data_IF_950663701103
#
_entry.id   IF_950663701103
#
_cell.length_a   1.000
_cell.length_b   1.000
_cell.length_c   1.000
_cell.angle_alpha   90.00
_cell.angle_beta   90.00
_cell.angle_gamma   90.00
#
_symmetry.space_group_name_H-M   'P 1'
#
loop_
_entity.id
_entity.type
_entity.pdbx_description
1 polymer ?
#
# COMPACT_ATOMS: atom_id res chain seq x y z
N UNK A 1 -27.52 56.01 -7.64
CA UNK A 1 -26.54 55.13 -7.61
C UNK A 1 -26.83 53.79 -6.78
N UNK A 2 -27.66 52.78 -7.10
CA UNK A 2 -27.77 51.36 -6.57
C UNK A 2 -28.18 50.84 -7.66
N UNK A 3 -26.88 49.94 -8.53
CA UNK A 3 -27.26 49.10 -9.64
C UNK A 3 -26.20 48.06 -10.12
N UNK A 4 -25.05 48.15 -9.04
CA UNK A 4 -23.63 47.39 -9.28
C UNK A 4 -23.56 46.58 -8.23
N UNK A 5 -24.50 46.75 -6.90
CA UNK A 5 -23.82 45.54 -6.25
C UNK A 5 -24.78 44.34 -6.24
N UNK A 6 -26.05 44.49 -6.35
CA UNK A 6 -26.52 43.34 -6.68
C UNK A 6 -26.42 42.20 -7.53
N UNK A 7 -25.67 42.70 -8.45
CA UNK A 7 -25.15 41.96 -9.80
C UNK A 7 -24.08 40.52 -9.55
N UNK A 8 -23.20 41.25 -8.17
CA UNK A 8 -22.24 39.78 -7.43
C UNK A 8 -22.78 39.13 -6.87
N UNK A 9 -23.57 39.37 -6.33
CA UNK A 9 -24.05 38.19 -5.00
C UNK A 9 -24.98 36.65 -6.11
N UNK A 10 -25.34 37.25 -7.27
CA UNK A 10 -26.43 35.87 -7.47
C UNK A 10 -25.71 34.87 -8.53
N UNK A 11 -23.92 35.40 -8.77
CA UNK A 11 -22.84 34.61 -9.43
C UNK A 11 -21.82 33.59 -8.73
N UNK A 12 -22.30 33.75 -7.40
CA UNK A 12 -21.95 32.81 -6.58
C UNK A 12 -21.98 31.48 -5.52
N UNK A 13 -23.78 31.18 -6.12
CA UNK A 13 -24.44 30.71 -5.38
C UNK A 13 -25.03 29.38 -6.42
N UNK A 14 -23.77 29.36 -7.36
CA UNK A 14 -24.01 28.34 -8.79
C UNK A 14 -22.53 27.19 -8.61
N UNK A 15 -22.37 27.01 -7.54
CA UNK A 15 -20.93 26.22 -7.20
C UNK A 15 -21.01 25.02 -6.12
N UNK A 16 -22.51 25.37 -5.24
CA UNK A 16 -22.57 24.02 -4.67
C UNK A 16 -23.08 23.01 -5.09
N UNK A 17 -22.57 22.51 -5.87
CA UNK A 17 -22.97 20.97 -6.46
C UNK A 17 -22.67 19.91 -5.32
N UNK A 18 -23.77 19.89 -4.40
CA UNK A 18 -24.54 18.65 -3.64
C UNK A 18 -23.08 17.54 -3.65
N UNK A 19 -22.68 16.92 -2.80
CA UNK A 19 -21.18 15.83 -2.48
C UNK A 19 -22.62 15.08 -1.85
N UNK A 20 -23.41 14.83 -2.55
CA UNK A 20 -24.07 13.31 -1.85
C UNK A 20 -23.73 12.03 -2.79
N UNK A 21 -23.32 11.31 -1.77
CA UNK A 21 -22.43 9.66 -2.29
C UNK A 21 -21.80 8.99 -3.84
N UNK A 22 -20.35 8.72 -3.22
CA UNK A 22 -19.76 7.58 -3.71
C UNK A 22 -19.36 8.03 -5.21
N UNK A 23 -18.37 8.11 -5.41
CA UNK A 23 -17.02 8.25 -6.73
C UNK A 23 -17.18 9.40 -7.63
N UNK A 24 -16.68 10.42 -6.91
CA UNK A 24 -16.99 11.75 -7.57
C UNK A 24 -15.79 11.82 -9.15
N UNK A 25 -16.07 11.35 -10.02
CA UNK A 25 -15.20 11.85 -11.42
C UNK A 25 -14.93 13.15 -11.40
N UNK A 26 -13.34 14.04 -11.55
CA UNK A 26 -13.62 14.41 -11.79
C UNK A 26 -12.95 15.58 -13.03
N UNK A 27 -13.88 15.44 -14.10
CA UNK A 27 -13.59 15.91 -15.28
C UNK A 27 -13.18 17.45 -16.14
N UNK A 28 -11.60 17.37 -15.68
CA UNK A 28 -11.17 19.29 -16.19
C UNK A 28 -11.39 18.92 -18.24
N UNK A 29 -11.29 19.87 -18.07
CA UNK A 29 -11.44 20.19 -20.32
C UNK A 29 -10.56 19.20 -21.03
N UNK A 30 -9.46 18.82 -20.23
CA UNK A 30 -8.38 18.01 -21.00
C UNK A 30 -8.91 16.16 -21.27
N UNK A 31 -9.67 16.04 -21.57
CA UNK A 31 -10.36 14.72 -21.48
C UNK A 31 -9.58 13.22 -20.90
N UNK A 32 -8.69 13.78 -19.55
CA UNK A 32 -8.48 12.58 -19.06
C UNK A 32 -9.15 12.22 -17.69
N UNK A 33 -9.98 11.24 -17.73
CA UNK A 33 -10.50 10.66 -16.66
C UNK A 33 -9.19 10.15 -15.62
N UNK A 34 -10.00 10.64 -14.80
CA UNK A 34 -8.96 10.98 -13.02
C UNK A 34 -9.33 10.60 -11.95
N UNK A 35 -9.42 9.72 -11.80
CA UNK A 35 -9.83 8.28 -10.33
C UNK A 35 -9.24 9.06 -9.39
N UNK A 36 -10.05 9.32 -8.63
CA UNK A 36 -9.41 9.58 -6.58
C UNK A 36 -9.28 8.67 -5.74
N UNK A 37 -8.43 8.22 -5.59
CA UNK A 37 -8.08 7.29 -4.33
C UNK A 37 -8.26 7.93 -2.98
N UNK A 38 -8.81 7.73 -2.35
CA UNK A 38 -9.20 7.74 -0.79
C UNK A 38 -8.16 7.24 -0.18
N UNK A 39 -7.09 7.69 0.70
CA UNK A 39 -6.02 6.70 1.25
C UNK A 39 -5.62 7.52 2.51
N UNK A 40 -5.53 6.96 3.53
CA UNK A 40 -5.02 7.53 4.90
C UNK A 40 -4.09 8.17 4.81
N UNK A 41 -4.10 9.42 5.54
CA UNK A 41 -2.78 10.37 6.11
C UNK A 41 -1.49 9.22 6.92
N UNK A 42 -0.63 9.46 6.04
CA UNK A 42 0.33 8.87 6.79
C UNK A 42 1.17 9.84 7.91
N UNK A 43 1.40 9.95 9.18
CA UNK A 43 2.25 10.75 9.78
C UNK A 43 4.09 11.48 9.48
N UNK A 44 4.33 12.00 8.47
CA UNK A 44 5.44 12.19 7.50
C UNK A 44 5.25 13.38 7.58
N UNK A 45 6.55 13.76 7.95
CA UNK A 45 7.29 15.17 7.74
C UNK A 45 8.04 14.66 6.18
N UNK A 46 7.03 15.50 4.83
CA UNK A 46 7.85 15.28 3.54
C UNK A 46 9.09 16.15 3.29
N UNK A 47 9.48 16.79 4.35
CA UNK A 47 10.68 17.91 4.12
C UNK A 47 11.69 16.55 4.43
N UNK A 48 12.89 17.21 3.49
CA UNK A 48 14.51 16.28 3.84
C UNK A 48 14.84 16.82 4.79
N UNK A 49 15.48 15.60 6.18
CA UNK A 49 15.90 16.13 7.06
C UNK A 49 17.17 17.33 6.84
N UNK A 50 18.20 17.44 6.24
CA UNK A 50 19.15 18.65 6.04
C UNK A 50 18.52 19.68 5.30
N UNK A 51 17.31 19.68 4.97
CA UNK A 51 16.38 20.88 4.13
C UNK A 51 16.30 21.71 5.71
N UNK A 52 15.18 20.96 6.38
CA UNK A 52 14.90 20.90 7.46
C UNK A 52 15.79 22.01 8.87
N UNK A 53 16.66 21.45 8.86
CA UNK A 53 18.01 21.91 9.91
C UNK A 53 18.60 22.96 9.50
N UNK A 54 18.96 23.08 8.13
CA UNK A 54 19.68 24.26 7.48
C UNK A 54 18.53 25.68 7.60
N UNK A 55 17.26 25.42 7.54
CA UNK A 55 16.25 26.36 7.60
C UNK A 55 15.93 27.21 8.78
N UNK A 56 15.83 26.07 9.40
CA UNK A 56 15.77 26.26 11.26
C UNK A 56 16.98 27.22 11.42
N UNK A 57 18.11 26.41 11.35
CA UNK A 57 19.19 27.13 11.63
C UNK A 57 19.46 28.54 10.89
N UNK A 58 19.19 28.45 9.51
CA UNK A 58 18.86 30.23 9.05
C UNK A 58 18.47 31.33 9.77
N UNK A 59 17.04 30.67 10.75
CA UNK A 59 16.29 31.25 11.41
C UNK A 59 17.05 32.02 12.73
N UNK A 60 18.40 31.22 12.49
CA UNK A 60 18.99 31.76 14.42
C UNK A 60 20.12 32.98 13.76
N UNK A 61 19.97 34.60 14.57
CA UNK A 61 20.43 35.57 14.13
C UNK A 61 22.09 35.51 14.53
N UNK A 62 22.35 35.05 15.96
CA UNK A 62 23.62 34.85 16.36
C UNK A 62 24.21 33.44 15.68
N UNK A 63 25.63 33.71 15.16
CA UNK A 63 25.98 32.38 15.09
C UNK A 63 26.95 31.44 15.52
N UNK A 64 27.01 32.25 17.27
CA UNK A 64 27.32 31.15 18.00
C UNK A 64 26.39 29.83 18.34
N UNK A 65 24.27 30.58 18.41
CA UNK A 65 23.55 29.66 18.96
C UNK A 65 23.54 29.19 17.15
N UNK A 66 23.48 28.90 16.45
CA UNK A 66 23.56 28.69 15.00
C UNK A 66 24.41 27.25 15.19
N UNK A 67 25.60 27.25 15.37
CA UNK A 67 26.26 26.35 15.71
C UNK A 67 26.23 26.09 16.95
N UNK A 68 25.77 26.04 17.88
CA UNK A 68 24.77 25.07 19.43
C UNK A 68 24.42 23.95 18.45
N UNK A 69 23.28 25.02 18.04
CA UNK A 69 21.93 24.30 17.05
C UNK A 69 22.32 23.02 16.54
N UNK A 70 23.12 23.18 15.76
CA UNK A 70 23.80 22.29 14.33
C UNK A 70 24.52 21.19 15.43
N UNK A 71 24.96 21.41 16.59
CA UNK A 71 25.93 20.55 17.27
C UNK A 71 24.52 19.40 17.96
N UNK A 72 23.61 20.40 18.59
CA UNK A 72 22.66 19.58 19.22
C UNK A 72 21.61 18.20 18.05
N UNK A 73 21.58 19.06 16.77
CA UNK A 73 20.55 18.18 15.73
C UNK A 73 21.64 16.59 15.36
N UNK A 74 23.06 17.38 15.31
CA UNK A 74 24.04 15.85 15.50
C UNK A 74 23.73 15.22 16.23
N UNK A 75 23.93 15.64 17.66
CA UNK A 75 24.35 14.60 19.06
C UNK A 75 22.63 14.12 18.75
N UNK A 76 21.71 14.70 18.63
CA UNK A 76 20.40 13.91 18.81
C UNK A 76 20.42 13.16 17.85
N UNK A 77 20.56 13.17 16.65
CA UNK A 77 20.81 12.30 15.43
C UNK A 77 21.71 10.73 15.89
N UNK A 78 23.02 11.34 16.38
CA UNK A 78 23.22 10.37 16.85
C UNK A 78 22.98 9.09 18.61
N UNK A 79 22.27 9.52 18.66
CA UNK A 79 21.65 9.37 20.08
C UNK A 79 20.67 8.27 19.26
N UNK A 80 19.18 8.75 18.16
CA UNK A 80 18.66 7.87 18.08
C UNK A 80 18.96 7.14 17.18
N UNK A 81 20.21 7.08 16.29
CA UNK A 81 20.99 6.06 15.60
C UNK A 81 21.52 4.68 16.77
N UNK A 82 22.29 5.55 17.77
CA UNK A 82 22.39 4.10 18.63
C UNK A 82 21.13 3.44 19.33
N UNK A 83 20.39 4.38 19.63
CA UNK A 83 19.11 3.52 20.03
C UNK A 83 18.66 2.82 19.08
N UNK A 84 18.31 2.86 18.01
CA UNK A 84 17.91 2.17 17.04
C UNK A 84 19.08 0.71 16.47
N UNK A 85 20.31 0.95 16.50
CA UNK A 85 21.42 0.01 16.56
C UNK A 85 20.98 -1.11 17.52
N UNK A 86 20.82 -0.67 18.84
CA UNK A 86 20.85 -1.58 19.68
C UNK A 86 19.65 -2.56 19.57
N UNK A 87 18.64 -1.73 19.30
CA UNK A 87 17.17 -2.38 19.24
C UNK A 87 17.12 -3.99 17.75
N UNK A 88 18.03 -3.06 16.91
CA UNK A 88 18.06 -4.04 15.58
C UNK A 88 19.31 -4.99 15.89
N UNK A 89 20.06 -4.97 16.67
CA UNK A 89 21.40 -6.07 16.90
C UNK A 89 20.14 -7.34 17.64
N UNK A 90 19.45 -6.94 18.98
CA UNK A 90 19.02 -8.25 19.30
C UNK A 90 17.67 -8.88 18.73
N UNK A 91 17.25 -7.99 17.87
CA UNK A 91 16.09 -8.60 16.57
C UNK A 91 16.94 -9.93 15.53
N UNK A 92 17.94 -8.75 15.24
CA UNK A 92 18.91 -10.10 14.40
C UNK A 92 19.93 -10.45 14.64
N UNK A 93 20.07 -10.86 16.04
CA UNK A 93 20.71 -12.22 16.50
C UNK A 93 19.59 -13.15 17.30
N UNK A 94 18.19 -13.09 17.66
CA UNK A 94 17.02 -13.86 17.02
C UNK A 94 16.66 -14.14 15.52
N UNK A 95 16.64 -13.56 14.82
CA UNK A 95 16.13 -13.75 13.15
C UNK A 95 17.43 -14.49 12.63
N UNK A 96 18.75 -14.31 12.76
CA UNK A 96 20.13 -15.03 13.18
C UNK A 96 19.69 -17.03 13.34
N UNK A 97 18.79 -17.24 14.18
CA UNK A 97 18.56 -18.40 14.60
C UNK A 97 17.05 -18.85 13.23
N UNK A 98 16.62 -18.26 13.08
CA UNK A 98 15.36 -18.02 12.13
C UNK A 98 15.48 -17.89 10.23
N UNK A 99 17.24 -17.67 10.01
CA UNK A 99 17.28 -17.19 8.37
C UNK A 99 16.77 -18.53 7.82
N UNK A 100 16.56 -18.47 6.94
CA UNK A 100 15.88 -19.52 6.00
C UNK A 100 17.43 -20.50 5.27
N UNK A 101 18.54 -19.68 5.52
CA UNK A 101 20.14 -20.47 4.39
C UNK A 101 20.80 -21.03 6.16
N UNK A 102 20.77 -20.72 7.10
CA UNK A 102 21.66 -20.94 7.93
C UNK A 102 20.97 -21.44 9.33
N UNK A 103 19.80 -20.88 9.90
CA UNK A 103 18.86 -21.10 10.53
C UNK A 103 18.77 -22.57 11.64
N UNK A 104 18.81 -23.67 10.85
CA UNK A 104 18.26 -25.25 11.03
C UNK A 104 19.83 -24.96 11.67
N UNK A 105 20.90 -24.93 11.11
CA UNK A 105 22.14 -24.94 11.46
C UNK A 105 22.44 -25.05 12.94
N UNK A 106 22.03 -23.41 13.24
CA UNK A 106 21.76 -22.94 14.64
C UNK A 106 21.67 -23.41 15.23
N UNK A 107 20.08 -23.87 15.26
CA UNK A 107 19.27 -24.31 16.43
C UNK A 107 20.12 -25.76 16.72
N UNK A 108 20.62 -26.44 15.29
CA UNK A 108 20.94 -27.45 15.19
C UNK A 108 22.22 -27.37 16.42
N UNK A 109 22.71 -27.04 16.61
CA UNK A 109 24.26 -26.50 17.07
C UNK A 109 23.92 -26.23 18.68
N UNK A 110 23.25 -25.43 18.85
CA UNK A 110 22.50 -25.43 20.60
C UNK A 110 21.52 -25.95 20.92
N UNK A 111 20.92 -26.95 20.56
CA UNK A 111 20.50 -28.45 21.30
C UNK A 111 19.17 -27.89 21.71
N UNK A 112 18.35 -27.08 21.24
CA UNK A 112 17.46 -26.28 21.85
C UNK A 112 16.02 -27.09 21.87
N UNK A 113 15.17 -27.42 22.40
CA UNK A 113 13.94 -28.39 23.07
C UNK A 113 13.39 -27.72 21.95
N UNK A 114 12.57 -28.41 21.48
CA UNK A 114 11.04 -27.59 20.18
C UNK A 114 10.18 -26.56 21.35
N UNK A 115 9.79 -26.70 22.59
CA UNK A 115 9.29 -25.73 22.95
C UNK A 115 10.08 -24.52 23.26
N UNK A 116 11.65 -24.60 23.68
CA UNK A 116 12.40 -23.26 23.44
C UNK A 116 12.20 -22.38 22.19
N UNK A 117 12.66 -22.87 21.35
CA UNK A 117 12.45 -22.76 19.78
C UNK A 117 11.08 -21.89 19.69
N UNK A 118 10.15 -22.65 19.96
CA UNK A 118 8.67 -21.79 19.55
C UNK A 118 8.88 -20.22 20.75
N UNK A 119 9.25 -20.54 21.45
CA UNK A 119 9.05 -19.26 22.35
C UNK A 119 9.95 -18.20 21.52
N UNK A 120 11.30 -18.70 21.44
CA UNK A 120 11.99 -17.52 20.57
C UNK A 120 11.18 -17.27 18.77
N UNK A 121 10.57 -18.15 18.71
CA UNK A 121 9.91 -17.69 17.04
C UNK A 121 8.75 -16.85 17.89
N UNK A 122 8.42 -16.66 18.76
CA UNK A 122 7.27 -15.55 19.22
C UNK A 122 7.78 -14.64 19.69
N UNK A 123 9.01 -14.51 20.35
CA UNK A 123 9.69 -13.70 20.88
C UNK A 123 10.16 -12.84 19.64
N UNK A 124 10.90 -13.46 18.51
CA UNK A 124 11.12 -12.53 17.29
C UNK A 124 9.72 -12.11 16.62
N UNK A 125 9.12 -12.71 16.40
CA UNK A 125 7.67 -12.10 15.68
C UNK A 125 7.13 -10.91 17.15
N UNK A 126 7.34 -11.17 17.72
CA UNK A 126 6.76 -9.87 19.03
C UNK A 126 7.92 -8.70 18.43
N UNK A 127 8.86 -8.65 18.56
CA UNK A 127 10.03 -8.03 18.14
C UNK A 127 9.57 -6.96 16.53
N UNK A 128 9.68 -7.80 16.12
CA UNK A 128 9.18 -7.82 14.02
C UNK A 128 8.13 -6.06 14.69
N UNK A 129 7.17 -7.04 14.91
CA UNK A 129 5.85 -6.50 15.26
C UNK A 129 5.92 -4.51 15.67
N UNK A 130 6.48 -5.08 17.21
CA UNK A 130 7.15 -3.83 18.03
C UNK A 130 8.29 -2.24 16.96
N UNK A 131 9.08 -3.40 16.00
CA UNK A 131 9.73 -2.44 15.79
C UNK A 131 8.89 -1.96 14.04
N UNK A 132 8.26 -2.42 13.41
CA UNK A 132 7.24 -1.76 12.32
C UNK A 132 6.34 -0.95 12.91
N UNK A 133 5.48 -1.23 14.16
CA UNK A 133 4.80 -0.02 14.80
C UNK A 133 5.77 0.95 15.13
N UNK A 134 7.17 1.32 15.63
CA UNK A 134 7.42 2.52 16.01
C UNK A 134 8.25 2.58 14.72
N UNK A 135 8.20 1.86 14.21
CA UNK A 135 8.78 2.72 12.31
C UNK A 135 7.45 2.97 11.51
N UNK A 136 6.87 3.20 11.71
CA UNK A 136 5.30 4.19 11.53
C UNK A 136 4.52 3.23 10.21
N UNK A 137 5.20 1.45 10.22
CA UNK A 137 4.67 0.56 9.03
C UNK A 137 3.52 0.55 9.59
N UNK A 138 2.23 -0.15 8.50
CA UNK A 138 0.91 -0.26 8.92
C UNK A 138 0.86 -1.62 8.40
N UNK A 139 -0.07 -2.73 9.27
CA UNK A 139 -0.49 -3.57 8.24
C UNK A 139 -1.24 -3.33 6.74
N UNK A 140 -0.74 -4.48 5.52
CA UNK A 140 -1.69 -4.04 4.63
C UNK A 140 -3.26 -4.36 4.58
N UNK A 141 -4.42 -3.42 4.37
CA UNK A 141 -5.71 -3.94 4.45
C UNK A 141 -6.02 -4.71 3.51
N UNK A 142 -7.32 -5.54 3.72
CA UNK A 142 -7.98 -6.03 2.50
C UNK A 142 -8.12 -5.26 1.63
N UNK A 143 -8.59 -3.98 1.94
CA UNK A 143 -9.26 -3.16 0.91
C UNK A 143 -7.53 -2.39 -0.25
N UNK A 144 -6.75 -2.56 0.48
CA UNK A 144 -5.78 -2.17 -0.32
C UNK A 144 -5.17 -3.22 -0.98
N UNK A 145 -5.15 -4.47 -0.54
CA UNK A 145 -5.06 -5.69 -1.46
C UNK A 145 -6.21 -5.77 -2.30
N UNK A 146 -7.21 -5.78 -2.19
CA UNK A 146 -8.22 -6.09 -2.93
C UNK A 146 -8.22 -4.43 -4.23
N UNK A 147 -7.42 -3.65 -4.04
CA UNK A 147 -7.21 -2.48 -5.06
C UNK A 147 -6.15 -2.68 -5.69
N UNK A 148 -5.10 -3.82 -5.41
CA UNK A 148 -3.62 -4.16 -6.05
C UNK A 148 -4.22 -5.47 -7.05
N UNK A 149 -5.66 -5.98 -6.92
CA UNK A 149 -6.19 -7.31 -7.67
C UNK A 149 -7.03 -6.83 -8.70
N UNK A 150 -7.48 -5.90 -8.43
CA UNK A 150 -8.67 -4.67 -9.47
C UNK A 150 -7.91 -3.90 -10.34
N UNK A 151 -6.76 -4.01 -10.11
CA UNK A 151 -5.78 -2.42 -11.16
C UNK A 151 -5.02 -3.10 -12.18
N UNK A 152 -4.94 -3.10 -13.22
CA UNK A 152 -3.73 -2.88 -14.31
C UNK A 152 -2.81 -1.85 -14.51
N UNK A 153 -1.65 -1.87 -14.02
CA UNK A 153 -0.98 -0.06 -13.97
C UNK A 153 -0.11 -0.59 -15.35
N UNK A 154 1.24 -1.43 -15.25
CA UNK A 154 1.97 -1.65 -16.16
C UNK A 154 2.51 -3.34 -16.68
N UNK A 155 2.15 -4.10 -15.65
CA UNK A 155 2.43 -5.35 -16.21
C UNK A 155 1.26 -6.68 -15.87
N UNK A 156 1.02 -7.27 -16.84
CA UNK A 156 -0.09 -8.12 -17.40
C UNK A 156 0.69 -9.84 -16.82
N UNK A 157 0.96 -9.91 -15.75
CA UNK A 157 1.56 -10.63 -15.31
C UNK A 157 0.48 -12.34 -14.61
N UNK A 158 0.24 -13.09 -14.69
CA UNK A 158 -1.03 -13.71 -13.96
C UNK A 158 -0.29 -14.34 -13.54
N UNK A 159 -0.23 -13.43 -11.62
CA UNK A 159 0.53 -14.04 -10.60
C UNK A 159 -0.22 -14.51 -9.93
N UNK A 160 -0.40 -16.21 -9.95
CA UNK A 160 -0.83 -16.55 -8.57
C UNK A 160 0.24 -16.63 -7.38
N UNK A 161 -0.39 -16.61 -6.29
CA UNK A 161 0.61 -16.88 -4.84
C UNK A 161 0.06 -18.53 -4.60
N UNK A 162 1.57 -19.20 -4.70
CA UNK A 162 1.56 -20.43 -4.81
C UNK A 162 0.79 -21.02 -2.87
N UNK A 163 -0.23 -20.92 -2.80
CA UNK A 163 -0.92 -21.20 -1.05
C UNK A 163 0.35 -22.71 -0.92
N UNK A 164 -0.30 -23.62 -1.69
CA UNK A 164 0.49 -24.42 -1.04
C UNK A 164 1.47 -24.57 -0.39
N UNK A 165 2.59 -23.72 -0.57
CA UNK A 165 3.99 -23.63 0.01
C UNK A 165 4.65 -22.99 1.04
N UNK A 166 2.97 -22.33 1.22
CA UNK A 166 3.19 -21.56 2.52
C UNK A 166 2.85 -22.14 3.66
N UNK A 167 3.69 -22.07 5.07
CA UNK A 167 3.19 -22.64 6.35
C UNK A 167 2.29 -21.36 7.17
N UNK A 168 0.96 -22.03 7.49
CA UNK A 168 -0.09 -21.63 7.86
C UNK A 168 -0.06 -21.71 9.16
N UNK A 169 1.13 -22.37 10.21
CA UNK A 169 1.11 -22.50 11.47
C UNK A 169 1.23 -21.28 12.23
N UNK A 170 2.42 -20.65 11.90
CA UNK A 170 2.65 -19.38 12.42
C UNK A 170 2.35 -18.64 13.42
N UNK A 171 1.72 -17.67 11.82
CA UNK A 171 1.05 -16.74 11.92
C UNK A 171 -0.73 -16.49 12.45
N UNK A 172 -0.94 -17.70 12.26
CA UNK A 172 -1.85 -18.24 12.85
C UNK A 172 -2.28 -18.37 14.49
N UNK A 173 -0.98 -19.27 14.81
CA UNK A 173 -0.47 -19.60 16.82
C UNK A 173 -0.60 -17.90 17.13
N UNK A 174 0.39 -17.25 16.21
CA UNK A 174 1.01 -15.71 16.59
C UNK A 174 -0.38 -15.03 17.28
N UNK A 175 -1.36 -14.59 16.22
CA UNK A 175 -2.41 -14.09 16.13
C UNK A 175 -3.44 -14.44 17.31
N UNK A 176 -3.22 -15.94 17.72
CA UNK A 176 -4.33 -16.28 18.53
C UNK A 176 -4.10 -15.95 20.17
N UNK A 177 -2.66 -15.76 20.52
CA UNK A 177 -1.74 -15.19 21.79
C UNK A 177 -1.86 -13.73 21.29
N UNK A 178 -1.34 -13.14 20.51
CA UNK A 178 -1.98 -11.69 20.08
C UNK A 178 -2.78 -11.16 19.52
N UNK A 179 -4.08 -10.93 19.62
CA UNK A 179 -4.94 -10.47 19.13
C UNK A 179 -4.51 -9.23 18.40
N UNK A 180 -4.87 -9.12 17.47
CA UNK A 180 -4.58 -7.59 16.68
C UNK A 180 -6.17 -7.10 15.62
N UNK A 181 -6.26 -5.69 15.90
CA UNK A 181 -7.16 -5.35 15.34
C UNK A 181 -6.90 -4.89 13.82
N UNK A 182 -8.28 -5.21 12.89
CA UNK A 182 -8.24 -5.37 11.55
C UNK A 182 -6.91 -5.84 10.43
N UNK A 183 -6.60 -7.28 10.90
CA UNK A 183 -6.06 -8.41 10.20
C UNK A 183 -6.74 -8.90 8.94
N UNK A 184 -5.65 -8.73 8.00
CA UNK A 184 -6.77 -9.08 6.60
C UNK A 184 -6.20 -10.21 6.31
N UNK A 185 -7.35 -10.76 5.41
CA UNK A 185 -7.63 -12.31 5.70
C UNK A 185 -6.78 -12.96 5.00
N UNK A 186 -5.58 -12.94 4.97
CA UNK A 186 -3.98 -13.67 4.47
C UNK A 186 -3.40 -13.71 5.32
N UNK A 187 -4.04 -13.12 6.78
CA UNK A 187 -2.58 -13.04 7.69
C UNK A 187 -2.35 -14.20 8.13
N UNK A 188 -3.27 -15.50 8.02
CA UNK A 188 -2.62 -16.89 8.26
C UNK A 188 -1.55 -17.17 7.39
N UNK A 189 -0.89 -16.93 6.44
CA UNK A 189 -0.16 -17.42 5.62
C UNK A 189 0.78 -16.13 5.44
N UNK A 190 1.08 -15.32 5.10
CA UNK A 190 1.66 -13.94 5.43
C UNK A 190 1.07 -12.60 5.60
N UNK A 191 1.91 -11.97 5.89
CA UNK A 191 1.87 -10.45 6.64
C UNK A 191 2.57 -9.28 5.36
N UNK A 192 1.96 -8.30 5.25
CA UNK A 192 2.50 -7.05 4.00
C UNK A 192 2.60 -5.93 5.29
N UNK A 193 3.82 -5.70 5.85
CA UNK A 193 3.64 -4.16 6.26
C UNK A 193 3.94 -2.92 4.75
N UNK A 194 3.12 -1.92 4.94
CA UNK A 194 3.93 -0.98 4.05
C UNK A 194 3.98 0.01 5.13
N UNK A 195 4.74 1.34 4.49
CA UNK A 195 4.75 2.36 4.65
C UNK A 195 4.97 3.55 3.38
N UNK A 196 4.33 4.66 3.33
CA UNK A 196 4.94 5.83 2.20
C UNK A 196 3.83 5.88 1.53
N UNK A 197 3.21 6.91 1.18
CA UNK A 197 2.53 6.82 -0.16
C UNK A 197 3.43 7.66 -0.97
N UNK A 198 3.80 7.37 -2.03
CA UNK A 198 4.45 7.92 -3.19
C UNK A 198 3.41 8.43 -4.53
N UNK A 199 4.18 8.50 -5.58
CA UNK A 199 3.56 8.95 -6.78
C UNK A 199 4.69 8.12 -8.16
N UNK A 200 3.96 7.28 -8.74
CA UNK A 200 4.68 6.95 -9.86
C UNK A 200 3.92 7.56 -11.18
N UNK A 201 4.81 8.39 -11.81
CA UNK A 201 4.43 9.00 -13.17
C UNK A 201 5.52 8.78 -14.25
N UNK A 202 4.52 8.29 -15.43
CA UNK A 202 5.29 7.66 -16.51
C UNK A 202 4.21 8.48 -17.61
N UNK A 203 4.98 9.24 -18.09
CA UNK A 203 5.00 10.61 -19.37
C UNK A 203 5.16 9.52 -20.58
N UNK A 204 4.39 9.17 -21.91
CA UNK A 204 4.93 8.42 -22.97
C UNK A 204 3.54 8.51 -23.82
N UNK A 205 3.96 8.52 -25.07
CA UNK A 205 2.84 8.23 -26.05
C UNK A 205 1.82 7.09 -26.23
N UNK A 206 2.14 5.93 -25.53
CA UNK A 206 1.45 5.17 -25.38
C UNK A 206 0.30 4.33 -26.24
N UNK A 207 0.78 4.44 -27.51
CA UNK A 207 0.03 4.21 -28.60
C UNK A 207 -0.37 2.72 -28.96
N UNK A 208 0.18 1.89 -28.70
CA UNK A 208 -0.07 0.32 -28.82
C UNK A 208 -0.93 -0.08 -27.62
N UNK A 209 -0.69 0.44 -26.32
CA UNK A 209 -1.77 0.26 -25.24
C UNK A 209 -3.22 1.27 -25.51
N UNK A 210 -2.60 2.57 -25.73
CA UNK A 210 -3.93 3.35 -26.56
C UNK A 210 -4.70 2.49 -27.12
N UNK A 211 -4.36 1.70 -28.32
CA UNK A 211 -4.94 0.86 -29.69
C UNK A 211 -5.31 -0.33 -29.07
N UNK A 212 -5.20 -1.09 -27.97
CA UNK A 212 -5.72 -2.28 -27.20
C UNK A 212 -6.93 -1.97 -26.28
N UNK A 213 -6.76 -0.57 -25.86
CA UNK A 213 -7.97 -0.08 -24.96
C UNK A 213 -9.12 0.52 -25.83
N UNK A 214 -8.78 0.68 -27.33
CA UNK A 214 -9.63 1.17 -27.72
C UNK A 214 -10.30 -0.29 -28.88
N UNK A 215 -9.56 -1.04 -29.40
CA UNK A 215 -10.05 -2.92 -29.34
C UNK A 215 -10.65 -3.16 -28.59
N UNK A 216 -10.35 -2.94 -27.35
CA UNK A 216 -11.28 -3.92 -25.96
C UNK A 216 -12.59 -2.75 -25.51
N UNK A 217 -12.73 -1.81 -25.92
CA UNK A 217 -13.97 -0.91 -26.12
C UNK A 217 -14.80 -1.18 -27.26
N UNK A 218 -14.63 -1.05 -28.64
CA UNK A 218 -14.98 -1.89 -29.83
C UNK A 218 -15.41 -3.31 -29.72
N UNK A 219 -14.97 -3.86 -29.05
CA UNK A 219 -15.55 -5.45 -28.72
C UNK A 219 -16.34 -5.89 -27.42
N UNK A 220 -15.71 -4.94 -26.52
CA UNK A 220 -17.26 -5.02 -25.43
C UNK A 220 -18.22 -4.31 -25.68
N UNK A 221 -18.53 -3.68 -27.22
CA UNK A 221 -19.72 -2.82 -27.81
C UNK A 221 -20.27 -4.02 -28.27
N UNK A 222 -19.14 -4.32 -29.32
CA UNK A 222 -20.25 -5.44 -29.99
C UNK A 222 -20.52 -6.47 -29.48
N UNK A 223 -19.75 -7.12 -28.85
CA UNK A 223 -20.21 -8.64 -27.38
C UNK A 223 -21.79 -7.64 -26.83
N UNK A 224 -21.86 -6.58 -26.38
CA UNK A 224 -23.12 -6.36 -25.81
C UNK A 224 -24.34 -5.81 -27.32
N UNK A 225 -24.30 -5.46 -28.48
CA UNK A 225 -25.26 -5.72 -29.46
C UNK A 225 -25.55 -6.68 -29.57
N UNK A 226 -23.81 -8.08 -29.41
CA UNK A 226 -24.31 -9.17 -30.58
C UNK A 226 -25.52 -10.45 -29.49
N UNK A 227 -25.25 -10.02 -28.09
CA UNK A 227 -25.98 -10.55 -27.17
C UNK A 227 -25.44 -11.95 -27.39
N UNK A 228 -24.05 -12.14 -27.43
CA UNK A 228 -23.27 -13.48 -27.39
C UNK A 228 -23.30 -14.15 -25.81
N UNK A 229 -23.27 -13.12 -25.15
CA UNK A 229 -23.47 -13.65 -23.52
C UNK A 229 -24.38 -14.37 -23.13
N UNK A 230 -25.92 -14.38 -23.55
CA UNK A 230 -26.61 -15.30 -23.44
C UNK A 230 -26.12 -16.68 -24.19
N UNK A 231 -25.61 -16.72 -24.55
CA UNK A 231 -24.66 -18.53 -25.19
C UNK A 231 -24.09 -18.68 -24.43
N UNK A 232 -23.30 -18.23 -23.87
CA UNK A 232 -22.44 -18.87 -22.53
C UNK A 232 -22.04 -18.08 -20.63
N UNK A 233 -23.71 -18.58 -21.03
CA UNK A 233 -24.10 -18.22 -19.21
C UNK A 233 -24.08 -19.33 -18.11
N UNK A 234 -23.15 -19.43 -17.93
CA UNK A 234 -23.02 -20.17 -16.55
C UNK A 234 -22.80 -18.99 -15.15
N UNK A 235 -23.85 -19.98 -14.57
CA UNK A 235 -25.03 -19.10 -13.52
C UNK A 235 -23.55 -18.68 -12.50
N UNK A 236 -23.70 -17.50 -12.47
CA UNK A 236 -23.38 -16.73 -11.26
C UNK A 236 -24.15 -17.24 -9.78
N UNK A 237 -23.79 -17.76 -8.95
CA UNK A 237 -24.19 -18.21 -7.60
C UNK A 237 -24.80 -17.00 -7.05
N UNK A 238 -26.10 -16.65 -6.44
CA UNK A 238 -26.43 -15.54 -5.75
C UNK A 238 -25.51 -15.72 -4.28
N UNK A 239 -24.88 -14.85 -3.87
CA UNK A 239 -24.99 -14.63 -2.74
C UNK A 239 -25.59 -13.26 -1.97
N UNK A 240 -26.68 -13.47 -1.22
CA UNK A 240 -27.65 -12.43 -0.71
C UNK A 240 -26.96 -11.81 0.13
N UNK A 241 -26.70 -9.72 -0.21
CA UNK A 241 -26.39 -9.03 0.36
C UNK A 241 -27.82 -9.02 1.38
N UNK A 242 -27.22 -9.41 2.97
CA UNK A 242 -28.46 -8.65 3.86
C UNK A 242 -28.24 -7.15 4.23
N UNK A 243 -29.42 -6.84 4.10
CA UNK A 243 -29.73 -5.40 4.26
C UNK A 243 -29.16 -5.11 5.89
N UNK A 244 -28.75 -4.13 6.43
CA UNK A 244 -28.63 -4.20 7.40
C UNK A 244 -29.48 -2.63 7.41
N UNK A 245 -30.21 -2.36 8.38
CA UNK A 245 -31.14 -0.96 8.66
C UNK A 245 -30.19 -0.34 9.21
N UNK A 246 -30.43 1.66 8.07
CA UNK A 246 -30.37 2.49 9.02
C UNK A 246 -30.32 2.51 10.47
N UNK A 247 -29.58 2.95 11.33
CA UNK A 247 -29.73 3.60 12.56
C UNK A 247 -28.75 4.63 12.75
N UNK A 248 -29.28 6.23 12.76
CA UNK A 248 -28.42 7.15 13.00
C UNK A 248 -28.27 7.39 14.33
N UNK A 249 -27.05 7.36 14.49
CA UNK A 249 -26.33 7.49 15.81
C UNK A 249 -25.57 8.31 15.43
N UNK A 250 -25.56 10.02 15.75
CA UNK A 250 -24.71 11.37 16.13
C UNK A 250 -23.01 11.28 15.93
N UNK A 251 -22.32 11.53 14.88
CA UNK A 251 -21.32 11.70 14.85
C UNK A 251 -20.55 12.59 15.65
N UNK A 252 -19.19 12.31 16.38
CA UNK A 252 -18.46 13.34 17.32
C UNK A 252 -17.58 13.55 16.16
N UNK A 253 -17.62 14.45 15.95
CA UNK A 253 -16.22 15.36 15.05
C UNK A 253 -14.71 14.91 15.08
N UNK A 254 -14.42 14.24 14.94
CA UNK A 254 -12.74 13.88 14.51
C UNK A 254 -12.47 13.98 13.34
N UNK A 255 -12.72 15.01 12.67
CA UNK A 255 -12.00 14.78 10.84
C UNK A 255 -11.14 14.15 11.12
N UNK A 256 -10.87 13.14 10.86
CA UNK A 256 -9.36 12.37 9.90
C UNK A 256 -9.20 12.75 8.50
N UNK A 257 -8.85 14.14 8.32
CA UNK A 257 -8.35 14.65 7.49
C UNK A 257 -7.93 13.67 6.23
N UNK A 258 -8.84 12.93 5.59
CA UNK A 258 -8.89 12.00 3.99
C UNK A 258 -7.63 12.59 3.39
N UNK A 259 -6.78 11.55 2.95
CA UNK A 259 -5.54 12.30 1.74
C UNK A 259 -6.86 11.57 0.56
N UNK A 260 -6.81 12.69 -0.38
CA UNK A 260 -7.72 12.32 -1.52
C UNK A 260 -6.26 12.35 -2.84
N UNK A 261 -6.01 11.12 -3.49
CA UNK A 261 -4.81 10.97 -4.26
C UNK A 261 -5.48 10.60 -5.56
N UNK A 262 -4.72 10.99 -6.60
CA UNK A 262 -5.64 11.28 -8.01
C UNK A 262 -4.56 10.31 -9.16
N UNK A 263 -5.17 9.23 -9.26
CA UNK A 263 -4.95 8.07 -10.02
C UNK A 263 -5.25 8.11 -11.59
N UNK A 264 -4.13 8.40 -12.12
CA UNK A 264 -4.42 8.33 -13.81
C UNK A 264 -3.87 6.91 -14.71
N UNK A 265 -5.04 6.93 -15.05
CA UNK A 265 -5.61 4.72 -15.95
C UNK A 265 -5.99 5.27 -17.10
N UNK A 266 -5.29 4.74 -18.41
CA UNK A 266 -5.50 4.68 -19.72
C UNK A 266 -7.00 3.99 -19.92
N UNK A 267 -7.28 3.29 -18.98
CA UNK A 267 -8.19 2.35 -19.54
C UNK A 267 -9.54 3.45 -19.21
N UNK A 268 -9.99 4.25 -18.43
CA UNK A 268 -10.73 5.71 -18.28
C UNK A 268 -10.76 6.88 -19.09
N UNK A 269 -10.24 6.82 -19.79
CA UNK A 269 -9.41 8.36 -20.36
C UNK A 269 -10.52 8.14 -21.90
N UNK A 270 -11.04 9.41 -22.31
CA UNK A 270 -11.65 9.94 -23.61
C UNK A 270 -10.76 9.77 -24.29
N UNK A 271 -10.99 8.63 -25.79
CA UNK A 271 -9.93 8.54 -26.39
C UNK A 271 -10.77 9.35 -27.92
N UNK A 272 -10.22 10.60 -28.22
CA UNK A 272 -10.26 10.93 -29.46
C UNK A 272 -8.95 10.82 -30.41
N UNK A 273 -9.03 10.66 -31.44
CA UNK A 273 -7.79 10.81 -32.23
C UNK A 273 -6.52 11.94 -32.03
N UNK A 274 -6.82 13.19 -31.63
CA UNK A 274 -5.98 13.91 -30.69
C UNK A 274 -5.43 13.56 -29.81
N UNK A 275 -6.22 12.64 -28.79
CA UNK A 275 -5.62 12.17 -27.68
C UNK A 275 -4.74 11.07 -27.94
N UNK A 276 -4.82 10.32 -29.42
CA UNK A 276 -3.90 9.25 -29.13
C UNK A 276 -2.62 9.34 -30.08
N UNK A 277 -2.50 10.14 -30.27
CA UNK A 277 -1.41 11.22 -30.54
C UNK A 277 -0.60 11.69 -29.91
N UNK A 278 -0.81 12.02 -28.83
CA UNK A 278 -0.70 13.14 -28.12
C UNK A 278 0.01 12.18 -26.62
N UNK A 279 1.84 13.00 -25.97
CA UNK A 279 2.04 12.16 -25.29
C UNK A 279 0.85 12.13 -23.64
N UNK A 280 1.48 11.59 -23.13
CA UNK A 280 -0.10 11.26 -21.92
C UNK A 280 0.49 10.59 -20.90
N UNK A 281 0.10 11.67 -19.44
CA UNK A 281 1.00 10.82 -18.32
C UNK A 281 0.45 9.97 -17.49
N UNK A 282 0.48 8.94 -17.37
CA UNK A 282 -0.01 7.52 -16.36
C UNK A 282 0.24 8.29 -14.97
N UNK A 283 -0.48 8.02 -13.85
CA UNK A 283 0.03 8.17 -12.48
C UNK A 283 -1.05 7.24 -11.51
N UNK A 284 0.30 6.94 -10.62
CA UNK A 284 -0.33 5.15 -10.02
C UNK A 284 0.30 5.96 -8.49
N UNK A 285 -0.69 5.82 -7.21
CA UNK A 285 -0.03 5.99 -6.22
C UNK A 285 1.00 4.63 -5.81
N UNK A 286 2.10 4.57 -5.31
CA UNK A 286 2.96 3.86 -4.60
C UNK A 286 3.26 3.53 -3.29
N UNK A 287 3.28 2.66 -3.02
CA UNK A 287 4.07 2.28 -1.21
C UNK A 287 5.93 2.41 -1.71
N UNK A 288 6.58 3.33 -0.57
CA UNK A 288 7.49 3.76 -1.14
C UNK A 288 8.29 2.79 -0.11
N UNK A 289 7.67 1.91 0.75
CA UNK A 289 8.42 0.74 1.58
C UNK A 289 7.29 -0.42 2.11
N UNK A 290 7.13 -1.80 1.48
CA UNK A 290 6.78 -2.55 1.68
C UNK A 290 7.67 -3.60 2.67
N UNK A 291 7.53 -4.57 3.75
CA UNK A 291 8.13 -5.69 4.01
C UNK A 291 6.46 -6.78 3.73
N UNK A 292 7.59 -7.97 3.39
CA UNK A 292 7.01 -9.31 3.67
C UNK A 292 7.29 -10.35 4.75
N UNK A 293 6.70 -10.66 4.88
CA UNK A 293 6.93 -11.86 6.07
C UNK A 293 6.28 -12.99 5.83
N UNK A 294 6.80 -14.50 5.66
CA UNK A 294 6.32 -15.31 5.66
C UNK A 294 7.09 -16.72 5.53
N UNK A 295 6.26 -17.99 6.23
CA UNK A 295 7.08 -19.02 6.71
C UNK A 295 7.03 -19.89 5.42
N UNK A 296 7.79 -21.04 4.87
CA UNK A 296 7.38 -21.66 3.92
C UNK A 296 7.25 -22.87 4.57
N UNK A 297 6.15 -23.74 3.99
CA UNK A 297 5.73 -25.01 4.88
C UNK A 297 6.53 -26.05 4.25
N UNK A 298 7.43 -26.69 5.68
CA UNK A 298 8.09 -27.55 5.49
C UNK A 298 8.04 -28.97 4.91
N UNK A 299 8.68 -30.26 5.00
CA UNK A 299 8.71 -31.19 4.49
C UNK A 299 7.52 -31.94 5.75
N UNK A 300 6.83 -32.63 5.78
CA UNK A 300 5.83 -33.49 6.36
C UNK A 300 6.81 -33.79 8.04
N UNK A 301 7.74 -34.38 7.50
CA UNK A 301 9.46 -35.02 8.28
C UNK A 301 9.43 -34.40 9.27
N UNK A 302 10.38 -32.95 8.37
CA UNK A 302 11.05 -31.46 9.09
C UNK A 302 9.95 -30.38 8.73
N UNK A 303 9.40 -29.51 9.45
CA UNK A 303 8.99 -28.37 9.39
C UNK A 303 10.09 -27.59 9.01
N UNK A 304 10.33 -26.79 8.30
CA UNK A 304 10.94 -25.47 8.24
C UNK A 304 10.77 -24.34 8.83
N UNK A 305 11.80 -23.91 9.64
CA UNK A 305 11.60 -23.19 10.71
C UNK A 305 12.06 -21.35 10.17
N UNK A 306 12.61 -21.37 8.81
CA UNK A 306 13.06 -20.41 8.00
C UNK A 306 12.03 -19.33 7.49
N UNK A 307 11.85 -17.84 8.68
CA UNK A 307 11.43 -17.18 8.23
C UNK A 307 11.35 -16.04 7.20
N UNK A 308 11.43 -15.61 6.11
CA UNK A 308 11.69 -15.34 4.99
C UNK A 308 11.10 -13.74 5.11
N UNK A 309 11.85 -12.50 5.42
CA UNK A 309 11.84 -11.41 5.94
C UNK A 309 12.28 -10.37 4.44
N UNK A 310 11.56 -10.02 3.41
CA UNK A 310 11.58 -9.66 2.23
C UNK A 310 11.28 -7.78 1.91
N UNK A 311 12.39 -7.30 1.63
CA UNK A 311 12.24 -5.41 1.71
C UNK A 311 11.81 -5.19 -0.12
N UNK A 312 11.01 -4.50 -0.13
CA UNK A 312 10.55 -3.43 -1.67
C UNK A 312 10.72 -2.39 -1.48
N UNK A 313 10.79 -1.42 -2.78
CA UNK A 313 10.86 0.22 -2.60
C UNK A 313 10.00 0.87 -3.45
N UNK A 314 9.04 1.61 -3.12
CA UNK A 314 8.26 2.27 -4.54
C UNK A 314 7.66 1.33 -5.37
N UNK A 315 7.10 0.25 -4.71
CA UNK A 315 6.24 -0.45 -5.68
C UNK A 315 4.97 0.02 -5.46
N UNK A 316 4.28 -0.12 -7.03
CA UNK A 316 2.72 0.52 -7.69
C UNK A 316 1.82 -0.01 -6.32
N UNK A 317 0.89 0.60 -6.13
CA UNK A 317 -0.40 -0.01 -5.07
C UNK A 317 -1.08 -1.22 -6.46
N UNK A 318 -1.39 -0.84 -7.94
CA UNK A 318 -1.90 -1.53 -8.69
C UNK A 318 -1.03 -2.99 -9.10
N UNK A 319 0.16 -3.40 -9.33
CA UNK A 319 1.38 -4.47 -9.31
C UNK A 319 1.58 -4.49 -7.90
N UNK A 320 1.22 -4.61 -6.85
CA UNK A 320 1.43 -4.95 -5.58
C UNK A 320 1.71 -6.68 -5.45
N UNK A 321 1.14 -6.96 -6.35
CA UNK A 321 1.21 -9.02 -6.38
C UNK A 321 2.39 -9.28 -7.37
N UNK A 322 3.41 -8.80 -7.01
CA UNK A 322 5.02 -8.58 -7.78
C UNK A 322 5.74 -8.80 -6.59
N UNK A 323 5.06 -8.42 -5.09
CA UNK A 323 5.71 -8.49 -3.88
C UNK A 323 5.55 -9.86 -3.34
N UNK A 324 4.58 -10.40 -3.49
CA UNK A 324 4.15 -12.03 -3.15
C UNK A 324 4.84 -13.01 -4.56
N UNK A 325 5.33 -12.95 -5.50
CA UNK A 325 6.41 -13.90 -6.25
C UNK A 325 7.85 -14.12 -5.38
N UNK A 326 6.97 -15.81 -5.48
CA UNK A 326 7.99 -16.91 -6.14
C UNK A 326 8.41 -17.10 -6.97
N UNK A 327 9.77 -16.58 -7.55
CA UNK A 327 9.90 -17.11 -9.12
C UNK A 327 10.06 -18.46 -9.39
N UNK A 328 9.07 -18.72 -9.77
CA UNK A 328 8.85 -19.47 -10.96
C UNK A 328 8.97 -19.56 -12.21
N UNK A 329 10.22 -19.36 -12.83
CA UNK A 329 10.61 -19.86 -13.96
C UNK A 329 9.61 -20.85 -14.77
N UNK A 330 8.87 -20.66 -15.47
CA UNK A 330 8.19 -21.79 -15.96
C UNK A 330 9.06 -22.47 -16.76
#
# INVERSE_FOLDING_TARGET
>A
MASAAEEKHKNQEAETGSVIGGRGLDVRKDGVAREVVRMEREAVIPIIKPKLVMKLADLIEHEVDRNEFLKLCKKVEYTIRAWYLLQFDDLMQLYSLFDPVNGEKRLEQQNLTPEEIDTLEFNFMTYLFQIMEKSNFKLLSDEEYDVAQSGKYLLNLPIKVDESKLDKKLLTTYFKEHPHDNLPTFADKYIIFRRGVGFDRTTDYFVMEKVDVLISRVWSSLQRVTRIDRLFSKKPQSKSRNDIKKTDEIIEDTEEQELFVERIRLEKIELSIKNLMSKMTIQEPTFDRMIVVYRQAGMKAKPSRGIFVKHFKNIPMADMEIVLRRRIPL
#
